data_IF_109223296260
#
_entry.id   IF_109223296260
#
_cell.length_a   1.000
_cell.length_b   1.000
_cell.length_c   1.000
_cell.angle_alpha   90.00
_cell.angle_beta   90.00
_cell.angle_gamma   90.00
#
_symmetry.space_group_name_H-M   'P 1'
#
loop_
_entity.id
_entity.type
_entity.pdbx_description
1 polymer ?
#
# COMPACT_ATOMS: atom_id res chain seq x y z
N UNK A 1 -2.63 -12.77 14.07
CA UNK A 1 -1.18 -12.77 13.35
C UNK A 1 -0.65 -11.54 12.83
N UNK A 2 0.60 -11.32 12.85
CA UNK A 2 1.20 -9.90 12.04
C UNK A 2 2.50 -10.74 11.38
N UNK A 3 2.33 -10.20 10.12
CA UNK A 3 3.41 -10.97 9.27
C UNK A 3 4.36 -9.66 8.91
N UNK A 4 5.38 -9.56 8.31
CA UNK A 4 6.25 -9.20 7.68
C UNK A 4 6.32 -9.84 6.14
N UNK A 5 5.97 -8.66 5.08
CA UNK A 5 6.23 -9.47 3.74
C UNK A 5 7.35 -8.93 3.13
N UNK A 6 8.22 -9.54 2.80
CA UNK A 6 9.30 -9.58 2.11
C UNK A 6 8.77 -9.00 0.46
N UNK A 7 8.98 -7.65 0.12
CA UNK A 7 8.03 -7.51 -1.25
C UNK A 7 9.56 -7.34 -2.37
N UNK A 8 10.77 -7.90 -1.80
CA UNK A 8 11.98 -7.50 -2.80
C UNK A 8 11.72 -8.48 -4.65
N UNK A 9 12.10 -7.53 -5.23
CA UNK A 9 11.51 -7.96 -7.14
C UNK A 9 9.91 -8.02 -7.53
N UNK A 10 9.38 -8.21 -6.10
CA UNK A 10 7.89 -8.20 -6.22
C UNK A 10 7.53 -7.02 -7.39
N UNK A 11 5.95 -7.54 -7.93
CA UNK A 11 5.58 -7.16 -8.48
C UNK A 11 4.21 -6.19 -7.80
N UNK A 12 4.29 -4.87 -7.61
CA UNK A 12 3.10 -4.40 -6.98
C UNK A 12 2.38 -3.27 -7.86
N UNK A 13 1.08 -3.79 -7.80
CA UNK A 13 -0.04 -2.18 -8.62
C UNK A 13 -0.94 -1.67 -7.84
N UNK A 14 -0.94 -0.25 -8.15
CA UNK A 14 -1.68 0.66 -7.44
C UNK A 14 -2.30 1.50 -8.54
N UNK A 15 -3.83 1.15 -7.92
CA UNK A 15 -4.97 1.09 -8.97
C UNK A 15 -5.36 2.97 -8.16
N UNK A 16 -5.15 3.86 -9.10
CA UNK A 16 -5.51 5.04 -7.76
C UNK A 16 -4.23 6.11 -7.48
N UNK A 17 -4.19 6.94 -8.94
CA UNK A 17 -3.15 8.04 -8.42
C UNK A 17 -3.48 9.28 -7.33
N UNK A 18 -4.26 8.81 -6.50
CA UNK A 18 -4.71 10.50 -5.67
C UNK A 18 -3.94 10.32 -4.20
N UNK A 19 -4.32 11.07 -3.22
CA UNK A 19 -3.70 10.98 -1.88
C UNK A 19 -3.50 9.56 -1.40
N UNK A 20 -4.79 8.93 -1.11
CA UNK A 20 -4.53 7.61 -0.85
C UNK A 20 -3.71 6.78 -1.26
N UNK A 21 -3.78 6.53 -2.55
CA UNK A 21 -2.65 5.51 -4.04
C UNK A 21 -1.19 5.88 -3.11
N UNK A 22 -0.95 7.70 -3.09
CA UNK A 22 0.61 8.11 -2.94
C UNK A 22 0.38 7.65 -1.58
N UNK A 23 -0.30 7.61 -0.62
CA UNK A 23 -0.07 7.20 1.07
C UNK A 23 0.88 5.79 0.43
N UNK A 24 0.05 4.80 -0.21
CA UNK A 24 0.08 3.28 0.13
C UNK A 24 1.56 3.19 -0.77
N UNK A 25 1.98 4.11 -1.79
CA UNK A 25 2.95 3.93 -2.50
C UNK A 25 4.45 4.36 -1.87
N UNK A 26 4.26 5.47 -0.76
CA UNK A 26 5.43 6.04 0.47
C UNK A 26 5.42 4.84 0.90
N UNK A 27 4.98 3.90 1.64
CA UNK A 27 5.03 2.81 2.55
C UNK A 27 5.71 1.47 1.71
N UNK A 28 5.70 1.98 -0.18
CA UNK A 28 6.94 0.94 -0.54
C UNK A 28 7.73 1.17 -0.87
N UNK A 29 8.30 2.44 -0.75
CA UNK A 29 9.49 2.80 -1.61
C UNK A 29 10.69 2.48 -0.77
N UNK A 30 11.14 1.75 -0.47
CA UNK A 30 12.17 1.33 0.37
C UNK A 30 11.93 -0.13 0.62
N UNK A 31 11.19 -0.82 -0.20
CA UNK A 31 10.89 -2.21 -0.07
C UNK A 31 11.59 -2.68 -1.27
N UNK A 32 12.30 -2.39 -2.22
CA UNK A 32 13.22 -2.62 -3.21
C UNK A 32 11.59 -3.82 -4.27
N UNK A 33 10.95 -3.07 -4.13
CA UNK A 33 9.79 -3.87 -5.47
C UNK A 33 9.23 -3.14 -6.46
N UNK A 34 8.75 -3.31 -7.33
CA UNK A 34 8.26 -2.75 -8.58
C UNK A 34 7.16 -2.41 -8.52
N UNK A 35 7.14 -1.22 -8.54
CA UNK A 35 5.67 -0.37 -8.68
C UNK A 35 5.16 0.18 -9.86
N UNK A 36 4.08 -0.44 -10.41
CA UNK A 36 3.16 -0.02 -11.04
C UNK A 36 1.82 0.87 -11.06
N UNK A 37 1.85 1.92 -11.05
CA UNK A 37 0.67 3.02 -11.05
C UNK A 37 -0.18 3.15 -11.90
N UNK A 38 -1.62 2.44 -11.80
CA UNK A 38 -2.53 2.37 -12.87
C UNK A 38 -3.33 4.17 -12.59
N UNK A 39 -3.36 5.21 -13.42
CA UNK A 39 -4.43 6.34 -13.08
C UNK A 39 -4.42 7.39 -14.10
N UNK A 40 -5.75 7.66 -13.79
CA UNK A 40 -5.53 9.42 -15.11
C UNK A 40 -5.46 10.27 -14.87
N UNK A 41 -5.36 10.11 -13.51
CA UNK A 41 -4.85 11.86 -12.55
C UNK A 41 -4.22 11.08 -11.63
N UNK A 42 -2.90 11.96 -11.65
CA UNK A 42 -1.96 12.06 -10.80
C UNK A 42 -1.39 13.22 -9.73
N UNK A 43 -1.34 12.87 -8.79
CA UNK A 43 -0.82 14.18 -7.93
C UNK A 43 0.54 14.47 -8.11
N UNK A 44 1.00 15.78 -7.43
CA UNK A 44 2.58 15.89 -7.78
C UNK A 44 3.14 15.25 -7.41
N UNK A 45 3.57 14.49 -6.12
CA UNK A 45 4.46 13.57 -5.62
C UNK A 45 4.33 12.27 -6.76
N UNK A 46 3.34 11.99 -7.41
CA UNK A 46 3.63 10.53 -8.43
C UNK A 46 4.35 11.12 -9.67
N UNK A 47 3.98 12.24 -9.98
CA UNK A 47 4.45 12.57 -11.14
C UNK A 47 6.26 12.85 -10.54
N UNK A 48 6.74 13.39 -9.61
CA UNK A 48 7.82 13.40 -8.86
C UNK A 48 8.93 12.45 -8.71
N UNK A 49 8.26 10.74 -8.27
CA UNK A 49 8.63 9.33 -8.19
C UNK A 49 8.84 8.83 -9.47
N UNK A 50 7.99 9.30 -10.67
CA UNK A 50 8.02 9.08 -12.02
C UNK A 50 9.36 8.93 -12.70
N UNK A 51 9.57 10.92 -12.06
CA UNK A 51 10.67 11.13 -13.23
C UNK A 51 11.94 10.98 -12.21
N UNK A 52 11.85 10.49 -11.17
CA UNK A 52 13.38 10.01 -10.74
C UNK A 52 13.18 8.25 -10.75
N UNK A 53 12.37 7.60 -11.92
CA UNK A 53 12.44 6.22 -11.78
C UNK A 53 12.17 4.98 -10.83
N UNK A 54 11.50 5.79 -9.65
CA UNK A 54 11.18 4.84 -8.30
C UNK A 54 9.68 4.31 -9.06
N UNK A 55 8.92 4.42 -9.64
CA UNK A 55 7.72 4.07 -10.12
C UNK A 55 6.98 3.85 -11.97
N UNK A 56 6.93 3.09 -11.87
CA UNK A 56 5.97 3.58 -13.55
C UNK A 56 4.74 3.44 -13.50
N UNK A 57 4.27 4.53 -14.33
CA UNK A 57 2.93 4.98 -14.84
C UNK A 57 2.81 4.64 -15.83
N UNK A 58 1.07 3.96 -15.57
CA UNK A 58 0.36 3.90 -16.69
C UNK A 58 -1.01 4.64 -16.90
N UNK A 59 -0.97 5.98 -17.52
CA UNK A 59 -1.51 7.13 -17.79
C UNK A 59 -3.12 6.60 -18.31
N UNK A 60 -4.09 5.65 -17.74
CA UNK A 60 -5.67 5.52 -18.37
C UNK A 60 -6.57 5.90 -17.21
N UNK A 61 -7.54 5.74 -17.63
CA UNK A 61 -8.87 5.80 -17.27
C UNK A 61 -9.83 4.47 -16.84
N UNK A 62 -10.12 3.90 -15.65
CA UNK A 62 -10.33 2.70 -15.46
C UNK A 62 -11.91 2.68 -15.45
N UNK A 63 -12.21 2.06 -16.55
CA UNK A 63 -14.22 2.02 -16.21
C UNK A 63 -14.76 0.78 -15.79
N UNK A 64 -13.17 0.05 -15.53
CA UNK A 64 -13.77 -1.70 -15.26
C UNK A 64 -12.34 -2.72 -14.56
N UNK A 65 -11.96 -3.62 -14.42
CA UNK A 65 -10.72 -4.20 -14.11
C UNK A 65 -10.48 -5.14 -15.31
N UNK A 66 -10.74 -5.08 -16.34
CA UNK A 66 -10.04 -5.88 -17.57
C UNK A 66 -8.96 -5.49 -17.64
N UNK A 67 -8.33 -4.04 -17.18
CA UNK A 67 -6.66 -3.97 -17.28
C UNK A 67 -5.88 -4.66 -16.76
N UNK A 68 -6.33 -5.17 -15.99
CA UNK A 68 -5.49 -7.12 -15.16
C UNK A 68 -5.28 -7.30 -15.89
N UNK A 69 -6.12 -8.12 -16.44
CA UNK A 69 -5.91 -9.16 -17.76
C UNK A 69 -4.42 -8.69 -18.82
N UNK A 70 -4.10 -7.77 -18.59
CA UNK A 70 -2.66 -7.29 -19.33
C UNK A 70 -1.48 -7.42 -18.46
N UNK A 71 -2.20 -7.68 -17.22
CA UNK A 71 -0.53 -7.61 -16.24
C UNK A 71 -0.73 -8.63 -15.16
N UNK A 72 -0.06 -10.21 -15.77
CA UNK A 72 0.29 -11.37 -15.37
C UNK A 72 1.21 -11.14 -13.97
N UNK A 73 1.44 -11.95 -12.83
CA UNK A 73 2.19 -11.99 -11.91
C UNK A 73 1.99 -11.46 -10.53
N UNK A 74 1.21 -10.06 -10.70
CA UNK A 74 1.19 -9.56 -9.80
C UNK A 74 1.16 -9.66 -8.15
N UNK A 75 2.19 -9.38 -7.31
CA UNK A 75 2.01 -10.08 -5.84
C UNK A 75 0.97 -9.38 -5.09
N UNK A 76 0.72 -8.12 -5.24
CA UNK A 76 0.30 -7.48 -4.64
C UNK A 76 -0.46 -6.32 -5.82
N UNK A 77 -1.88 -5.94 -5.36
CA UNK A 77 -2.95 -5.22 -6.11
C UNK A 77 -3.45 -4.32 -4.91
N UNK A 78 -3.58 -2.87 -5.09
CA UNK A 78 -3.88 -2.09 -4.33
C UNK A 78 -4.88 -1.05 -4.60
N UNK A 79 -6.19 -1.45 -4.38
CA UNK A 79 -7.39 -0.54 -5.12
C UNK A 79 -7.36 1.09 -4.50
N UNK A 80 -6.98 1.58 -5.03
CA UNK A 80 -7.24 3.56 -4.05
C UNK A 80 -7.86 4.33 -5.16
N UNK A 81 -8.82 3.76 -5.76
CA UNK A 81 -9.61 5.09 -6.75
C UNK A 81 -10.68 5.71 -6.12
N UNK A 82 -11.10 6.39 -5.94
CA UNK A 82 -12.81 7.16 -5.33
C UNK A 82 -13.86 6.24 -5.76
N UNK A 83 -13.69 5.34 -6.35
CA UNK A 83 -14.96 4.74 -7.26
C UNK A 83 -15.02 3.30 -6.31
N UNK A 84 -16.31 2.75 -5.20
CA UNK A 84 -16.22 1.79 -4.59
C UNK A 84 -16.53 0.66 -5.34
N UNK A 85 -17.46 0.57 -6.48
CA UNK A 85 -17.70 -0.32 -7.10
C UNK A 85 -16.33 -0.34 -8.28
N UNK A 86 -15.89 0.05 -8.72
CA UNK A 86 -14.37 -0.01 -9.14
C UNK A 86 -13.42 -0.89 -8.59
N UNK A 87 -13.14 -0.65 -7.40
CA UNK A 87 -12.04 -0.60 -6.16
C UNK A 87 -12.55 -2.17 -5.72
N UNK A 88 -13.72 -2.44 -5.47
CA UNK A 88 -13.87 -3.90 -5.52
C UNK A 88 -13.88 -4.96 -6.74
N UNK A 89 -14.16 -5.14 -7.78
CA UNK A 89 -14.19 -5.41 -9.21
C UNK A 89 -12.10 -5.24 -9.46
N UNK A 90 -11.53 -4.93 -8.96
CA UNK A 90 -10.47 -4.67 -9.12
C UNK A 90 -9.72 -5.81 -8.23
N UNK A 91 -10.29 -5.75 -6.54
CA UNK A 91 -10.29 -6.74 -5.63
C UNK A 91 -10.47 -8.42 -5.94
N UNK A 92 -11.45 -8.54 -6.33
CA UNK A 92 -12.40 -9.70 -6.97
C UNK A 92 -11.12 -10.09 -8.18
N UNK A 93 -10.92 -9.59 -9.58
CA UNK A 93 -10.24 -10.18 -10.61
C UNK A 93 -9.03 -10.19 -10.01
N UNK A 94 -8.13 -9.46 -8.73
CA UNK A 94 -6.55 -9.38 -8.76
C UNK A 94 -7.09 -10.32 -7.79
N UNK A 95 -7.29 -11.02 -7.22
CA UNK A 95 -7.46 -12.46 -5.92
C UNK A 95 -8.09 -13.62 -6.78
N UNK A 96 -8.54 -13.06 -7.91
CA UNK A 96 -8.70 -14.68 -9.40
C UNK A 96 -7.71 -14.79 -9.33
N UNK A 97 -6.70 -13.77 -9.59
CA UNK A 97 -5.18 -13.81 -10.36
C UNK A 97 -4.14 -14.22 -9.73
N UNK A 98 -4.69 -14.89 -8.23
CA UNK A 98 -3.69 -15.21 -7.23
C UNK A 98 -2.92 -14.03 -6.78
N UNK A 99 -3.21 -13.01 -6.71
CA UNK A 99 -2.72 -11.62 -5.74
C UNK A 99 -3.18 -11.18 -4.87
N UNK A 100 -2.81 -10.67 -3.66
CA UNK A 100 -2.76 -10.55 -2.34
C UNK A 100 -3.51 -9.09 -2.61
N UNK A 101 -4.67 -8.87 -2.31
CA UNK A 101 -5.31 -7.35 -2.61
C UNK A 101 -5.49 -6.91 -1.55
N UNK A 102 -5.93 -5.24 -1.95
CA UNK A 102 -6.26 -4.00 -0.52
C UNK A 102 -7.63 -3.23 -1.51
N UNK A 103 -7.99 -2.97 -0.86
CA UNK A 103 -9.16 -1.90 -0.87
C UNK A 103 -8.92 -1.35 -0.23
N UNK A 104 -8.70 0.49 -0.42
CA UNK A 104 -8.45 1.70 0.14
C UNK A 104 -9.45 2.18 1.32
N UNK A 105 -10.51 1.89 0.93
CA UNK A 105 -12.18 2.35 0.94
C UNK A 105 -12.86 1.19 1.66
N UNK A 106 -12.46 -0.47 1.95
CA UNK A 106 -12.86 -1.40 2.52
C UNK A 106 -12.35 -2.26 3.14
N UNK A 107 -11.61 -2.04 4.34
CA UNK A 107 -10.49 -3.06 4.69
C UNK A 107 -11.36 -4.18 4.72
N UNK A 108 -12.58 -4.29 5.22
CA UNK A 108 -12.97 -6.09 5.32
C UNK A 108 -12.99 -6.93 3.70
N UNK A 109 -13.13 -5.99 3.05
CA UNK A 109 -12.72 -6.22 1.62
C UNK A 109 -11.33 -7.27 0.76
N UNK A 110 -10.61 -6.53 2.07
CA UNK A 110 -8.84 -6.88 1.72
C UNK A 110 -8.23 -7.92 2.38
N UNK A 111 -7.35 -8.67 1.75
CA UNK A 111 -6.81 -9.96 2.29
C UNK A 111 -5.98 -9.65 3.72
N UNK A 112 -5.50 -8.26 3.61
CA UNK A 112 -4.83 -8.14 4.83
C UNK A 112 -5.20 -6.48 5.00
N UNK A 113 -4.53 -5.88 6.57
CA UNK A 113 -4.72 -4.84 6.64
C UNK A 113 -3.10 -3.82 7.28
N UNK A 114 -3.42 -2.70 7.18
CA UNK A 114 -1.76 -1.80 7.44
C UNK A 114 -2.01 -1.59 8.89
N UNK A 115 -1.01 -1.72 9.78
CA UNK A 115 -0.64 -1.57 11.02
C UNK A 115 -0.07 -0.46 11.60
N UNK A 116 -0.15 0.11 12.15
CA UNK A 116 0.45 1.57 13.04
C UNK A 116 2.21 0.66 13.29
N UNK A 117 3.05 1.10 12.53
CA UNK A 117 4.59 0.65 12.58
C UNK A 117 5.19 2.35 13.12
N UNK A 118 5.92 1.34 13.89
CA UNK A 118 7.58 2.70 14.02
C UNK A 118 8.74 1.73 13.19
N UNK A 119 9.36 2.52 12.88
CA UNK A 119 10.95 2.33 12.30
C UNK A 119 11.70 2.84 12.67
N UNK A 120 12.22 2.65 13.16
CA UNK A 120 13.81 2.78 14.04
C UNK A 120 15.07 2.50 13.15
N UNK A 121 15.58 3.38 12.30
CA UNK A 121 16.61 3.59 11.94
C UNK A 121 17.27 1.86 10.85
N UNK A 122 16.04 1.88 10.26
CA UNK A 122 15.93 0.39 9.96
C UNK A 122 16.35 -1.10 10.76
N UNK A 123 16.84 -0.53 11.58
CA UNK A 123 17.04 -1.88 12.83
C UNK A 123 15.86 -2.81 12.99
N UNK A 124 14.74 -1.74 14.03
CA UNK A 124 14.07 -2.29 14.72
C UNK A 124 12.75 -1.84 13.99
N UNK A 125 11.38 -3.08 13.72
CA UNK A 125 10.02 -2.64 13.16
C UNK A 125 9.52 -3.35 14.81
N UNK A 126 8.43 -2.68 15.33
CA UNK A 126 7.29 -2.76 15.64
C UNK A 126 6.17 -1.92 14.69
N UNK A 127 5.02 -3.24 15.09
CA UNK A 127 3.63 -3.40 14.36
C UNK A 127 2.62 -3.27 15.68
N UNK A 128 1.80 -2.22 15.60
CA UNK A 128 0.76 -2.08 16.42
C UNK A 128 -0.73 -2.14 15.63
N UNK A 129 -1.68 -3.20 16.28
CA UNK A 129 -2.52 -3.55 15.70
C UNK A 129 -3.54 -3.55 16.39
N UNK A 130 -4.70 -2.89 16.35
CA UNK A 130 -6.08 -3.44 17.10
C UNK A 130 -7.20 -4.02 16.30
N UNK A 131 -6.80 -4.87 15.35
CA UNK A 131 -7.82 -5.74 14.40
C UNK A 131 -8.92 -4.66 13.90
N UNK A 132 -8.34 -3.22 13.34
CA UNK A 132 -9.49 -2.41 13.05
C UNK A 132 -10.24 -1.36 13.90
N UNK A 133 -9.81 -2.23 14.78
CA UNK A 133 -11.29 -1.60 15.43
C UNK A 133 -10.85 -0.08 16.64
N UNK A 134 -9.73 0.16 16.23
CA UNK A 134 -9.11 1.73 16.83
C UNK A 134 -8.02 2.07 16.33
N UNK A 135 -8.36 3.03 14.87
CA UNK A 135 -7.01 3.32 14.90
C UNK A 135 -6.36 4.08 15.49
N UNK A 136 -7.34 5.03 15.50
CA UNK A 136 -6.78 6.69 17.08
C UNK A 136 -6.14 5.91 18.83
N UNK A 137 -6.47 4.78 18.89
CA UNK A 137 -5.62 4.08 19.97
C UNK A 137 -4.01 3.34 19.51
N UNK A 138 -4.07 2.43 18.23
CA UNK A 138 -3.05 2.42 17.69
C UNK A 138 -1.89 3.42 17.28
N UNK A 139 -2.61 4.39 17.13
CA UNK A 139 -1.64 5.71 16.88
C UNK A 139 -1.42 6.38 18.15
N UNK A 140 -2.13 6.51 18.73
CA UNK A 140 -1.64 6.84 20.40
C UNK A 140 0.05 6.06 21.21
N UNK A 141 -0.74 4.73 21.01
CA UNK A 141 0.27 3.65 21.66
C UNK A 141 1.73 3.96 20.89
N UNK A 142 1.36 3.91 19.37
CA UNK A 142 3.02 4.30 18.17
C UNK A 142 3.17 5.75 19.25
N UNK A 143 2.95 6.61 19.11
CA UNK A 143 4.15 7.69 19.45
C UNK A 143 4.36 7.80 20.83
N UNK A 144 3.55 6.71 22.09
CA UNK A 144 4.25 7.05 22.88
C UNK A 144 5.76 6.15 23.17
N UNK A 145 5.14 4.76 22.09
CA UNK A 145 6.24 3.35 21.98
C UNK A 145 7.35 3.97 21.43
N UNK A 146 7.13 4.94 20.60
CA UNK A 146 8.32 5.24 19.74
C UNK A 146 9.46 6.08 20.66
N UNK A 147 9.15 7.00 21.28
CA UNK A 147 9.88 7.78 22.50
C UNK A 147 10.19 7.34 23.19
N UNK A 148 9.76 6.17 23.97
CA UNK A 148 10.56 4.97 25.02
C UNK A 148 11.86 4.22 23.89
N UNK A 149 11.42 3.95 22.81
CA UNK A 149 12.34 2.98 21.91
C UNK A 149 13.75 3.76 21.55
N UNK A 150 13.40 5.21 21.20
CA UNK A 150 14.17 6.30 20.75
C UNK A 150 15.28 6.23 21.99
N UNK A 151 14.69 6.17 22.89
CA UNK A 151 16.02 6.38 24.50
C UNK A 151 16.94 5.30 24.58
N UNK A 152 15.89 4.35 24.40
CA UNK A 152 17.00 2.75 24.62
C UNK A 152 17.87 2.59 23.40
N UNK A 153 17.55 2.99 22.74
CA UNK A 153 18.10 2.44 21.43
C UNK A 153 19.68 3.61 21.35
N UNK A 154 19.25 4.85 21.88
CA UNK A 154 20.43 5.82 21.48
C UNK A 154 20.98 5.69 23.11
N UNK A 155 21.05 4.97 23.68
CA UNK A 155 21.72 4.25 24.95
C UNK A 155 23.23 4.09 24.87
#
# INVERSE_FOLDING_TARGET
MIVDLNLVDKHVMVIGGGSEGARKIRGLLGQNCKITVISNRLNRYLKSLEKQGKIEIVKTKLNDASILDSYKNQFLILAATNNKTLNRKIVEKGRSMGSFVYAADDPQFSDFSYTSIINIEGILQVAISTYGKSPIMARKIRIKLERILYRIIKK
#
